data_IF_742796115703
#
_entry.id   IF_742796115703
#
_cell.length_a   1.000
_cell.length_b   1.000
_cell.length_c   1.000
_cell.angle_alpha   90.00
_cell.angle_beta   90.00
_cell.angle_gamma   90.00
#
_symmetry.space_group_name_H-M   'P 1'
#
loop_
_entity.id
_entity.type
_entity.pdbx_description
1 polymer ?
#
# COMPACT_ATOMS: atom_id res chain seq x y z
N UNK A 1 20.73 25.60 -13.91
CA UNK A 1 20.51 25.50 -13.75
C UNK A 1 20.97 24.88 -13.71
N UNK A 2 20.75 25.00 -13.41
CA UNK A 2 20.55 23.79 -13.03
C UNK A 2 20.90 22.97 -12.69
N UNK A 3 20.54 23.24 -12.49
CA UNK A 3 20.66 22.38 -11.99
C UNK A 3 20.27 20.91 -11.89
N UNK A 4 19.71 21.15 -12.01
CA UNK A 4 20.24 19.97 -12.04
C UNK A 4 20.30 19.40 -12.34
N UNK A 5 20.10 19.20 -12.29
CA UNK A 5 20.48 18.48 -12.08
C UNK A 5 20.83 17.78 -12.31
N UNK A 6 20.87 17.15 -11.55
CA UNK A 6 21.07 16.35 -11.37
C UNK A 6 20.59 15.34 -11.10
N UNK A 7 20.16 15.85 -10.93
CA UNK A 7 19.84 15.45 -11.28
C UNK A 7 19.72 14.08 -11.13
N UNK A 8 19.41 14.04 -11.16
CA UNK A 8 18.95 13.29 -11.81
C UNK A 8 19.26 11.91 -11.61
N UNK A 9 19.78 12.14 -11.96
CA UNK A 9 19.87 11.53 -12.37
C UNK A 9 20.30 10.10 -11.64
N UNK A 10 20.47 9.91 -11.50
CA UNK A 10 20.80 9.39 -10.71
C UNK A 10 20.77 8.69 -9.51
N UNK A 11 20.04 8.91 -9.41
CA UNK A 11 19.15 8.32 -8.38
C UNK A 11 18.41 8.28 -8.03
N UNK A 12 17.57 7.44 -8.38
CA UNK A 12 16.31 6.96 -7.69
C UNK A 12 16.55 6.08 -6.79
N UNK A 13 17.04 6.16 -5.76
CA UNK A 13 16.68 5.88 -4.90
C UNK A 13 15.62 5.90 -3.79
N UNK A 14 14.70 5.78 -4.23
CA UNK A 14 13.39 5.72 -3.78
C UNK A 14 12.50 6.73 -4.09
N UNK A 15 11.30 6.99 -3.30
CA UNK A 15 10.25 8.07 -2.74
C UNK A 15 11.20 9.14 -3.00
N UNK A 16 10.48 10.46 -2.93
CA UNK A 16 10.66 11.72 -2.70
C UNK A 16 9.92 11.94 -1.85
N UNK A 17 10.68 13.26 -1.39
CA UNK A 17 10.09 13.61 0.36
C UNK A 17 8.38 14.06 0.09
N UNK A 18 8.03 14.89 -1.02
CA UNK A 18 7.02 14.48 -1.43
C UNK A 18 6.02 13.49 -1.03
N UNK A 19 6.52 12.39 -1.84
CA UNK A 19 5.92 11.14 -1.45
C UNK A 19 6.15 10.69 -0.34
N UNK A 20 7.21 10.89 0.62
CA UNK A 20 6.69 10.70 1.48
C UNK A 20 5.82 10.60 2.72
N UNK A 21 5.61 12.36 2.43
CA UNK A 21 4.61 13.29 3.42
C UNK A 21 3.65 12.71 2.89
N UNK A 22 3.00 13.00 1.62
CA UNK A 22 1.50 12.19 1.00
C UNK A 22 1.40 10.82 1.72
N UNK A 23 1.88 9.95 1.42
CA UNK A 23 1.98 8.87 2.34
C UNK A 23 1.84 8.79 3.85
N UNK A 24 2.66 9.41 4.64
CA UNK A 24 2.30 9.78 5.84
C UNK A 24 0.92 9.75 6.32
N UNK A 25 0.57 11.62 5.39
CA UNK A 25 -0.93 11.83 5.90
C UNK A 25 -1.73 11.06 5.70
N UNK A 26 -1.83 10.23 4.39
CA UNK A 26 -2.79 9.52 3.89
C UNK A 26 -2.98 8.46 4.79
N UNK A 27 -1.53 7.63 5.16
CA UNK A 27 -1.80 6.61 5.75
C UNK A 27 -2.34 7.39 7.40
N UNK A 28 -2.54 8.42 8.12
CA UNK A 28 -3.15 8.68 9.63
C UNK A 28 -4.25 9.29 9.28
N UNK A 29 -4.72 9.18 8.25
CA UNK A 29 -5.89 10.00 7.98
C UNK A 29 -7.12 8.19 7.79
N UNK A 30 -6.55 7.35 7.27
CA UNK A 30 -6.78 5.97 6.96
C UNK A 30 -7.02 4.87 8.19
N UNK A 31 -6.19 5.48 8.99
CA UNK A 31 -6.03 4.77 10.15
C UNK A 31 -7.59 5.42 10.98
N UNK A 32 -7.68 6.78 11.18
CA UNK A 32 -8.77 7.14 11.71
C UNK A 32 -9.76 6.74 10.72
N UNK A 33 -10.01 6.94 9.73
CA UNK A 33 -10.77 6.30 8.80
C UNK A 33 -11.34 4.94 9.14
N UNK A 34 -10.77 3.93 9.16
CA UNK A 34 -10.89 2.78 9.49
C UNK A 34 -11.35 2.60 11.04
N UNK A 35 -11.11 3.59 11.81
CA UNK A 35 -11.63 3.60 13.51
C UNK A 35 -13.22 3.88 13.49
N UNK A 36 -13.32 4.77 12.71
CA UNK A 36 -14.31 5.71 13.07
C UNK A 36 -15.47 5.13 12.31
N UNK A 37 -15.53 4.86 10.99
CA UNK A 37 -16.38 3.88 9.77
C UNK A 37 -17.12 2.58 10.25
N UNK A 38 -17.52 2.51 10.71
CA UNK A 38 -18.37 0.66 10.13
C UNK A 38 -18.33 0.60 9.01
N UNK A 39 -17.59 -0.43 8.56
CA UNK A 39 -17.97 -1.25 7.44
C UNK A 39 -18.45 -2.29 7.01
N UNK A 40 -19.54 -2.34 6.92
CA UNK A 40 -20.56 -3.40 7.04
C UNK A 40 -19.80 -4.37 5.91
N UNK A 41 -19.29 -4.93 5.99
CA UNK A 41 -18.78 -6.32 5.28
C UNK A 41 -18.33 -7.63 6.16
N UNK A 42 -18.62 -8.52 6.51
CA UNK A 42 -18.65 -9.54 7.50
C UNK A 42 -16.94 -9.76 7.41
N UNK A 43 -16.06 -9.59 6.43
CA UNK A 43 -14.80 -10.08 6.67
C UNK A 43 -14.31 -8.66 7.44
N UNK A 44 -14.76 -7.99 7.69
CA UNK A 44 -14.04 -6.52 8.14
C UNK A 44 -14.45 -6.59 10.06
N UNK A 45 -15.88 -7.01 9.94
CA UNK A 45 -16.12 -6.29 11.15
C UNK A 45 -15.59 -7.29 12.25
N UNK A 46 -15.72 -6.65 13.80
CA UNK A 46 -14.94 -6.97 14.57
C UNK A 46 -13.03 -7.12 14.16
N UNK A 47 -13.04 -6.91 13.16
CA UNK A 47 -11.02 -7.41 12.89
C UNK A 47 -10.70 -5.47 12.76
N UNK A 48 -9.30 -5.60 13.36
CA UNK A 48 -8.51 -4.68 13.93
C UNK A 48 -7.23 -4.50 12.57
N UNK A 49 -7.17 -3.82 12.34
CA UNK A 49 -6.51 -3.78 10.89
C UNK A 49 -5.27 -2.62 10.84
N UNK A 50 -4.14 -3.02 11.04
CA UNK A 50 -3.17 -1.71 10.80
C UNK A 50 -2.69 -1.36 9.86
N UNK A 51 -2.52 -0.03 9.10
CA UNK A 51 -1.98 0.10 8.04
C UNK A 51 -0.64 0.35 8.54
N UNK A 52 0.30 -0.18 8.22
CA UNK A 52 2.07 0.08 8.45
C UNK A 52 2.50 0.59 6.99
N UNK A 53 1.99 0.54 6.46
CA UNK A 53 2.81 1.67 5.36
C UNK A 53 1.58 2.14 4.28
N UNK A 54 2.17 3.14 3.82
CA UNK A 54 1.54 3.80 2.22
C UNK A 54 2.12 4.25 1.80
N UNK A 55 3.02 3.75 0.49
CA UNK A 55 3.81 4.40 -0.42
C UNK A 55 3.03 4.51 -2.15
N UNK A 56 3.31 6.14 -1.97
CA UNK A 56 2.88 6.54 -3.26
C UNK A 56 3.15 6.59 -4.54
N UNK A 57 2.45 6.70 -5.72
CA UNK A 57 3.34 6.98 -6.94
C UNK A 57 3.65 8.29 -7.05
N UNK A 58 4.88 8.36 -7.92
CA UNK A 58 5.47 9.84 -7.75
C UNK A 58 4.30 10.69 -8.34
N UNK A 59 3.18 10.66 -8.68
CA UNK A 59 2.29 11.63 -9.28
C UNK A 59 1.14 12.16 -7.57
N UNK A 60 1.32 11.34 -7.02
CA UNK A 60 0.39 11.15 -5.98
C UNK A 60 -0.82 10.50 -6.40
N UNK A 61 -0.96 10.18 -7.41
CA UNK A 61 -2.39 10.13 -7.66
C UNK A 61 -2.47 7.99 -7.74
N UNK A 62 -1.79 7.69 -6.80
CA UNK A 62 -1.95 6.32 -6.72
C UNK A 62 -1.17 5.71 -5.37
N UNK A 63 -2.33 5.30 -3.91
CA UNK A 63 -1.36 5.16 -2.49
C UNK A 63 -1.26 2.98 -2.80
N UNK A 64 -0.59 2.77 -2.17
CA UNK A 64 -0.67 1.05 -2.18
C UNK A 64 -0.27 1.19 -0.49
N UNK A 65 -1.37 0.84 0.01
CA UNK A 65 -1.58 0.72 1.22
C UNK A 65 -0.93 -0.89 1.89
N UNK A 66 0.07 -1.04 2.67
CA UNK A 66 0.00 -2.08 2.88
C UNK A 66 -0.35 -2.49 4.56
N UNK A 67 -1.30 -3.52 4.87
CA UNK A 67 -1.99 -3.57 6.28
C UNK A 67 -1.73 -4.70 6.69
N UNK A 68 -1.62 -5.09 7.98
CA UNK A 68 -1.66 -6.22 8.76
C UNK A 68 -2.57 -6.26 10.00
N UNK A 69 -3.88 -7.27 9.24
CA UNK A 69 -4.53 -7.61 10.23
C UNK A 69 -4.41 -8.02 11.92
N UNK A 70 -5.13 -7.85 12.39
CA UNK A 70 -4.65 -8.43 13.69
C UNK A 70 -4.85 -10.00 13.52
N UNK A 71 -4.45 -11.12 13.99
CA UNK A 71 -4.44 -11.88 14.10
C UNK A 71 -3.74 -12.91 12.46
N UNK A 72 -3.52 -12.19 11.73
CA UNK A 72 -3.15 -12.54 10.34
C UNK A 72 -4.01 -13.84 10.03
N UNK A 73 -4.81 -14.51 10.33
CA UNK A 73 -5.40 -15.71 10.03
C UNK A 73 -6.42 -15.32 8.81
N UNK A 74 -6.87 -14.40 8.33
CA UNK A 74 -7.42 -13.79 7.56
C UNK A 74 -7.56 -13.21 6.50
N UNK A 75 -6.11 -12.46 6.64
CA UNK A 75 -5.54 -11.42 5.99
C UNK A 75 -6.12 -11.54 4.42
N UNK A 76 -5.74 -12.46 3.75
CA UNK A 76 -6.57 -12.25 2.05
C UNK A 76 -8.06 -12.17 2.14
N UNK A 77 -8.93 -12.31 2.84
CA UNK A 77 -9.93 -11.79 2.90
C UNK A 77 -10.58 -10.52 3.25
N UNK A 78 -9.20 -10.10 4.57
CA UNK A 78 -9.87 -8.46 5.01
C UNK A 78 -9.16 -7.63 3.75
N UNK A 79 -7.98 -8.08 2.84
CA UNK A 79 -7.62 -7.19 1.93
C UNK A 79 -8.63 -7.22 0.70
N UNK A 80 -9.23 -8.13 0.46
CA UNK A 80 -10.11 -8.38 -0.55
C UNK A 80 -11.22 -7.18 -0.08
N UNK A 81 -11.55 -7.68 1.22
CA UNK A 81 -12.56 -6.45 1.57
C UNK A 81 -12.61 -5.36 1.00
N UNK A 82 -11.10 -4.87 2.01
CA UNK A 82 -10.69 -3.38 2.11
C UNK A 82 -10.48 -3.02 0.55
N UNK A 83 -10.27 -3.91 -0.22
CA UNK A 83 -10.37 -3.12 -2.32
C UNK A 83 -11.57 -3.22 -2.59
N UNK A 84 -12.35 -4.07 -1.95
CA UNK A 84 -13.86 -3.88 -2.55
C UNK A 84 -14.17 -2.46 -2.03
N UNK A 85 -14.14 -2.06 -1.11
CA UNK A 85 -14.67 -0.57 -0.50
C UNK A 85 -13.66 0.21 -0.59
N UNK A 86 -12.65 0.29 -1.69
CA UNK A 86 -11.64 1.38 -1.70
C UNK A 86 -12.28 2.64 -2.02
N UNK A 87 -12.90 2.35 -2.95
CA UNK A 87 -13.54 3.80 -3.74
C UNK A 87 -14.31 4.54 -2.27
N UNK A 88 -15.67 4.30 -1.80
CA UNK A 88 -16.07 4.68 -0.68
C UNK A 88 -15.08 4.86 0.36
N UNK A 89 -13.74 4.38 0.65
CA UNK A 89 -12.43 4.69 1.67
C UNK A 89 -12.23 5.72 0.91
N UNK A 90 -11.61 6.07 -0.58
CA UNK A 90 -11.18 6.96 -1.28
C UNK A 90 -12.13 8.26 -1.09
N UNK A 91 -13.62 8.26 -1.22
CA UNK A 91 -14.22 9.64 -1.15
C UNK A 91 -14.16 9.74 0.45
N UNK A 92 -14.42 8.80 1.44
CA UNK A 92 -14.15 9.74 2.84
C UNK A 92 -12.37 10.34 3.17
N UNK A 93 -11.76 9.61 2.25
CA UNK A 93 -10.65 10.25 2.29
C UNK A 93 -10.47 11.40 1.96
N UNK A 94 -10.84 11.63 0.72
CA UNK A 94 -10.98 13.04 0.13
C UNK A 94 -11.71 13.99 0.64
N UNK A 95 -12.41 13.73 1.77
CA UNK A 95 -13.30 14.74 2.73
C UNK A 95 -12.72 14.96 4.11
N UNK A 96 -11.41 13.87 4.38
CA UNK A 96 -10.47 14.11 5.42
C UNK A 96 -8.95 14.58 5.34
N UNK A 97 -8.78 14.92 4.23
CA UNK A 97 -7.41 15.69 3.93
C UNK A 97 -7.44 16.85 2.77
N UNK A 98 -6.60 17.21 2.79
CA UNK A 98 -6.70 18.44 1.53
C UNK A 98 -5.40 18.05 1.09
N UNK A 99 -5.80 17.55 -0.08
CA UNK A 99 -4.60 17.05 -1.22
C UNK A 99 -5.06 17.30 -2.44
N UNK A 100 -4.65 17.92 -2.95
CA UNK A 100 -4.64 18.34 -4.75
C UNK A 100 -5.85 17.44 -5.08
N UNK A 101 -5.39 16.31 -5.19
CA UNK A 101 -5.82 14.92 -5.62
C UNK A 101 -5.74 13.89 -4.83
N UNK A 102 -7.13 13.43 -4.75
CA UNK A 102 -7.30 11.76 -3.47
C UNK A 102 -6.75 11.03 -4.58
N UNK A 103 -5.59 10.23 -4.27
CA UNK A 103 -5.45 9.07 -4.34
C UNK A 103 -6.39 8.22 -4.70
N UNK A 104 -6.21 7.22 -5.48
CA UNK A 104 -6.39 5.95 -5.52
C UNK A 104 -6.26 5.10 -4.40
N UNK A 105 -6.94 4.02 -4.06
CA UNK A 105 -6.05 3.21 -2.52
C UNK A 105 -6.27 2.04 -3.33
N UNK A 106 -5.16 1.23 -2.69
CA UNK A 106 -5.17 -0.34 -3.17
C UNK A 106 -4.40 -1.13 -1.64
N UNK A 107 -5.14 -2.16 -1.28
CA UNK A 107 -4.69 -2.09 -0.37
C UNK A 107 -3.77 -3.87 -0.21
N UNK A 108 -2.94 -4.07 0.11
CA UNK A 108 -1.95 -5.33 0.03
C UNK A 108 -1.63 -5.55 1.67
N UNK A 109 -1.67 -6.91 1.84
CA UNK A 109 -1.20 -8.33 2.98
C UNK A 109 0.22 -7.24 2.87
N UNK A 110 1.05 -6.61 4.46
CA UNK A 110 2.14 -6.19 4.69
C UNK A 110 2.87 -7.21 5.19
N UNK A 111 3.67 -7.96 4.22
CA UNK A 111 4.12 -9.30 4.74
C UNK A 111 5.94 -9.26 4.80
N UNK A 112 6.20 -8.25 5.05
CA UNK A 112 7.63 -7.66 5.26
C UNK A 112 8.20 -8.44 5.42
N UNK A 113 7.85 -8.84 6.64
CA UNK A 113 8.39 -9.49 8.15
C UNK A 113 9.32 -11.07 7.36
N UNK A 114 8.07 -11.54 6.19
CA UNK A 114 8.48 -12.90 5.65
C UNK A 114 9.52 -12.52 4.89
N UNK A 115 9.07 -11.35 3.75
CA UNK A 115 9.17 -11.19 2.97
C UNK A 115 10.27 -10.09 2.53
N UNK A 116 10.69 -8.99 3.45
CA UNK A 116 11.46 -7.91 2.96
C UNK A 116 12.76 -8.07 2.11
N UNK A 117 13.34 -9.29 1.94
CA UNK A 117 14.49 -9.07 1.67
C UNK A 117 14.00 -9.10 -0.21
N UNK A 118 12.78 -10.05 -0.08
CA UNK A 118 12.91 -10.82 -1.42
C UNK A 118 12.39 -8.85 -2.41
N UNK A 119 11.48 -8.17 -1.11
CA UNK A 119 10.73 -7.24 -1.67
C UNK A 119 11.68 -6.25 -1.94
N UNK A 120 12.60 -5.66 -1.32
CA UNK A 120 13.84 -4.71 -1.71
C UNK A 120 14.81 -5.13 -3.36
N UNK A 121 14.57 -6.48 -3.08
CA UNK A 121 15.49 -6.98 -4.04
C UNK A 121 14.80 -6.57 -5.84
N UNK A 122 13.31 -6.83 -5.27
CA UNK A 122 12.30 -6.79 -6.50
C UNK A 122 12.03 -5.60 -6.81
N UNK A 123 12.29 -4.10 -6.07
CA UNK A 123 12.68 -2.63 -6.51
C UNK A 123 13.27 -2.56 -7.46
N UNK A 124 15.06 -3.79 -6.84
CA UNK A 124 15.76 -3.09 -7.75
C UNK A 124 15.99 -3.54 -9.40
N UNK A 125 15.21 -4.56 -9.73
CA UNK A 125 15.21 -5.74 -10.71
C UNK A 125 13.74 -5.53 -11.06
N UNK A 126 13.17 -5.09 -11.71
CA UNK A 126 11.59 -5.31 -12.51
C UNK A 126 11.66 -6.57 -13.23
N UNK A 127 12.48 -7.30 -13.89
CA UNK A 127 12.17 -8.46 -14.16
C UNK A 127 12.06 -9.57 -13.06
N UNK A 128 13.04 -9.03 -12.25
CA UNK A 128 12.65 -10.55 -11.23
C UNK A 128 11.07 -10.28 -10.37
N UNK A 129 11.22 -8.66 -9.89
CA UNK A 129 9.57 -8.22 -9.56
C UNK A 129 8.79 -9.18 -10.33
N UNK A 130 8.86 -9.37 -11.82
CA UNK A 130 7.65 -9.84 -12.50
C UNK A 130 7.87 -11.27 -12.25
N UNK A 131 8.91 -12.00 -12.34
CA UNK A 131 9.13 -13.38 -12.06
C UNK A 131 8.39 -13.86 -10.53
N UNK A 132 9.18 -12.83 -9.46
CA UNK A 132 8.59 -12.98 -8.22
C UNK A 132 7.24 -13.16 -8.28
N UNK A 133 6.45 -12.10 -9.18
CA UNK A 133 4.74 -12.03 -8.78
C UNK A 133 4.14 -12.83 -9.69
N UNK A 134 4.83 -13.95 -10.73
CA UNK A 134 4.16 -15.03 -11.40
C UNK A 134 4.05 -16.56 -10.38
N UNK A 135 5.49 -16.42 -9.70
CA UNK A 135 6.21 -17.27 -8.60
C UNK A 135 4.87 -17.21 -7.37
N UNK A 136 4.13 -16.20 -7.11
CA UNK A 136 3.16 -16.05 -5.99
C UNK A 136 2.08 -16.32 -6.04
N UNK A 137 1.57 -15.88 -7.49
CA UNK A 137 0.29 -16.59 -7.98
C UNK A 137 0.47 -17.83 -8.29
N UNK A 138 1.62 -18.78 -8.52
CA UNK A 138 1.25 -20.21 -8.66
C UNK A 138 1.43 -20.79 -7.72
N UNK A 139 2.15 -20.10 -6.34
CA UNK A 139 2.53 -20.69 -4.88
C UNK A 139 1.41 -20.20 -4.45
N UNK A 140 0.75 -19.89 -4.37
CA UNK A 140 -0.23 -19.12 -3.60
C UNK A 140 -1.19 -20.59 -3.18
N UNK A 141 -0.34 -22.15 -4.57
CA UNK A 141 -0.43 -22.85 -4.66
C UNK A 141 0.36 -23.69 -3.96
N UNK A 142 1.74 -23.57 -3.91
CA UNK A 142 2.39 -24.72 -3.56
C UNK A 142 2.95 -24.17 -2.72
N UNK A 143 3.52 -23.94 -1.86
CA UNK A 143 3.96 -23.25 -1.75
C UNK A 143 5.02 -23.94 -1.33
N UNK A 144 5.06 -24.08 -1.53
CA UNK A 144 6.13 -24.72 -1.63
C UNK A 144 6.92 -25.09 -1.69
N UNK A 145 7.10 -25.00 -1.61
CA UNK A 145 7.99 -24.77 -1.80
C UNK A 145 8.28 -24.61 -1.23
#
# INVERSE_FOLDING_TARGET
MKRSHPKGRGAPAGPSQRQLRAGELTRHALVEILREHDINDPALLGVSVTITEVRMSPDLRHAICFVEPLGGERADAVVKALNLHAKFLRGVLGRSIDMKFTPDLKFVHDETFNVASHINALFEDPKVAQDLRRLSDVAGDEDED
#
